data_IF_071102740413
#
_entry.id   IF_071102740413
#
_cell.length_a   1.000
_cell.length_b   1.000
_cell.length_c   1.000
_cell.angle_alpha   90.00
_cell.angle_beta   90.00
_cell.angle_gamma   90.00
#
_symmetry.space_group_name_H-M   'P 1'
#
loop_
_entity.id
_entity.type
_entity.pdbx_description
1 polymer ?
#
# COMPACT_ATOMS: atom_id res chain seq x y z
N UNK A 1 -33.36 -15.19 15.98
CA UNK A 1 -33.77 -15.76 14.90
C UNK A 1 -32.08 -15.34 14.50
N UNK A 2 -31.28 -16.41 14.50
CA UNK A 2 -29.88 -16.03 14.40
C UNK A 2 -29.53 -17.14 13.07
N UNK A 3 -29.85 -16.40 12.02
CA UNK A 3 -28.81 -16.43 10.83
C UNK A 3 -27.45 -17.36 10.80
N UNK A 4 -27.29 -18.35 11.20
CA UNK A 4 -25.90 -18.73 11.03
C UNK A 4 -25.71 -18.98 9.30
N UNK A 5 -24.61 -18.13 9.01
CA UNK A 5 -23.78 -18.12 8.05
C UNK A 5 -22.95 -19.59 7.63
N UNK A 6 -23.98 -20.67 6.74
CA UNK A 6 -23.40 -21.66 5.94
C UNK A 6 -22.07 -21.54 5.45
N UNK A 7 -20.77 -21.37 5.68
CA UNK A 7 -19.72 -21.20 5.22
C UNK A 7 -19.42 -22.24 4.15
N UNK A 8 -19.09 -22.18 2.74
CA UNK A 8 -19.29 -23.23 1.86
C UNK A 8 -18.26 -24.46 1.86
N UNK A 9 -18.57 -25.46 1.89
CA UNK A 9 -16.91 -26.61 1.93
C UNK A 9 -16.43 -26.14 0.91
N UNK A 10 -15.95 -25.53 0.25
CA UNK A 10 -14.87 -25.17 -0.64
C UNK A 10 -14.00 -24.43 0.16
N UNK A 11 -14.79 -23.26 0.59
CA UNK A 11 -14.09 -21.88 0.98
C UNK A 11 -13.27 -22.53 2.33
N UNK A 12 -13.52 -23.46 3.18
CA UNK A 12 -12.37 -23.93 4.55
C UNK A 12 -11.56 -24.72 3.91
N UNK A 13 -11.51 -25.25 2.88
CA UNK A 13 -10.25 -25.50 2.38
C UNK A 13 -9.62 -25.10 1.92
N UNK A 14 -9.60 -23.86 1.34
CA UNK A 14 -8.77 -22.57 1.06
C UNK A 14 -8.00 -21.61 2.15
N UNK A 15 -8.95 -21.73 2.95
CA UNK A 15 -8.23 -21.30 4.25
C UNK A 15 -7.35 -21.73 5.06
N UNK A 16 -7.64 -23.28 5.23
CA UNK A 16 -6.79 -24.47 5.55
C UNK A 16 -5.25 -24.11 5.00
N UNK A 17 -5.81 -24.79 3.87
CA UNK A 17 -4.41 -24.46 3.03
C UNK A 17 -2.94 -23.33 3.16
N UNK A 18 -4.15 -22.24 2.92
CA UNK A 18 -3.26 -20.80 3.08
C UNK A 18 -2.41 -20.85 4.86
N UNK A 19 -2.96 -21.23 5.59
CA UNK A 19 -2.98 -21.32 7.44
C UNK A 19 -1.64 -22.77 7.08
N UNK A 20 -1.79 -23.63 6.46
CA UNK A 20 -1.14 -24.59 6.53
C UNK A 20 0.62 -23.95 6.33
N UNK A 21 0.54 -23.65 4.86
CA UNK A 21 1.51 -22.98 4.59
C UNK A 21 2.08 -22.00 5.09
N UNK A 22 1.37 -20.93 6.16
CA UNK A 22 1.54 -19.92 7.22
C UNK A 22 2.51 -20.47 8.03
N UNK A 23 2.19 -21.61 8.64
CA UNK A 23 2.23 -22.69 9.60
C UNK A 23 4.13 -22.76 9.39
N UNK A 24 4.77 -23.35 8.01
CA UNK A 24 5.56 -24.33 7.77
C UNK A 24 6.69 -22.98 7.77
N UNK A 25 6.14 -21.82 7.19
CA UNK A 25 7.10 -20.69 7.39
C UNK A 25 7.20 -20.00 9.21
N UNK A 26 6.36 -19.97 10.17
CA UNK A 26 6.23 -19.74 11.27
C UNK A 26 6.97 -20.53 12.00
N UNK A 27 7.66 -22.31 11.50
CA UNK A 27 8.35 -22.66 12.24
C UNK A 27 9.55 -22.13 12.05
N UNK A 28 9.83 -22.23 11.00
CA UNK A 28 11.20 -22.00 10.25
C UNK A 28 11.80 -20.33 11.57
N UNK A 29 10.85 -19.71 11.40
CA UNK A 29 10.99 -18.13 11.68
C UNK A 29 11.05 -18.09 13.55
N UNK A 30 10.09 -19.22 14.24
CA UNK A 30 10.75 -18.99 15.48
C UNK A 30 11.42 -19.78 15.67
N UNK A 31 12.22 -20.77 14.80
CA UNK A 31 13.62 -21.29 14.95
C UNK A 31 14.91 -20.35 15.30
N UNK A 32 14.34 -19.37 14.06
CA UNK A 32 15.65 -18.15 13.92
C UNK A 32 15.67 -16.99 14.68
N UNK A 33 14.52 -16.86 15.60
CA UNK A 33 14.17 -15.65 16.32
C UNK A 33 14.83 -15.86 17.91
N UNK A 34 15.68 -15.03 18.35
CA UNK A 34 16.39 -14.94 19.68
C UNK A 34 14.92 -13.76 20.50
N UNK A 35 14.75 -14.44 21.75
CA UNK A 35 14.02 -13.59 22.65
C UNK A 35 14.52 -12.47 23.07
N UNK A 36 15.85 -11.93 22.26
CA UNK A 36 15.75 -10.26 22.52
C UNK A 36 15.43 -9.77 21.13
N UNK A 37 15.20 -10.06 20.13
CA UNK A 37 14.47 -9.68 19.14
C UNK A 37 13.30 -9.74 19.45
N UNK A 38 12.36 -10.70 20.00
CA UNK A 38 10.97 -10.23 20.65
C UNK A 38 10.92 -8.83 21.12
N UNK A 39 11.81 -8.80 22.10
CA UNK A 39 11.98 -7.58 22.86
C UNK A 39 11.93 -6.48 22.20
N UNK A 40 13.08 -6.72 21.42
CA UNK A 40 12.91 -5.32 20.79
C UNK A 40 12.33 -4.98 19.24
N UNK A 41 11.04 -6.01 19.70
CA UNK A 41 10.53 -6.11 18.07
C UNK A 41 11.30 -5.84 16.60
N UNK A 42 12.43 -6.37 16.59
CA UNK A 42 13.86 -6.53 15.43
C UNK A 42 12.49 -7.42 14.89
N UNK A 43 12.05 -8.89 15.81
CA UNK A 43 12.08 -10.17 14.50
C UNK A 43 10.35 -9.63 13.49
N UNK A 44 9.76 -8.46 13.83
CA UNK A 44 8.74 -8.13 12.59
C UNK A 44 9.57 -7.74 11.56
N UNK A 45 10.74 -7.03 11.07
CA UNK A 45 11.82 -6.66 10.62
C UNK A 45 12.33 -7.91 9.69
N UNK A 46 12.90 -8.62 10.63
CA UNK A 46 13.47 -9.93 9.95
C UNK A 46 12.21 -10.66 9.00
N UNK A 47 11.11 -11.08 9.94
CA UNK A 47 10.07 -11.84 9.45
C UNK A 47 9.78 -11.29 7.72
N UNK A 48 9.61 -9.70 7.84
CA UNK A 48 9.51 -8.84 6.84
C UNK A 48 10.20 -9.36 5.24
N UNK A 49 11.47 -9.09 5.49
CA UNK A 49 12.30 -9.28 4.99
C UNK A 49 12.33 -10.88 4.41
N UNK A 50 12.36 -12.02 5.04
CA UNK A 50 12.20 -13.31 4.99
C UNK A 50 11.44 -13.46 3.93
N UNK A 51 10.26 -12.83 4.23
CA UNK A 51 8.94 -13.25 3.53
C UNK A 51 8.65 -12.54 2.09
N UNK A 52 9.40 -11.63 2.33
CA UNK A 52 9.42 -10.90 0.98
C UNK A 52 10.68 -11.29 -0.07
N UNK A 53 11.75 -12.16 0.20
CA UNK A 53 12.59 -12.86 -0.42
C UNK A 53 11.62 -14.12 -0.46
N UNK A 54 11.28 -14.57 0.31
CA UNK A 54 10.32 -15.79 -0.09
C UNK A 54 8.97 -15.74 -1.28
N UNK A 55 8.74 -14.52 -1.42
CA UNK A 55 7.78 -14.52 -2.11
C UNK A 55 7.90 -13.82 -3.73
N UNK A 56 8.60 -12.62 -3.74
CA UNK A 56 9.96 -12.57 -4.85
C UNK A 56 10.29 -14.13 -5.70
N UNK A 57 10.72 -14.67 -4.95
CA UNK A 57 11.54 -16.32 -5.56
C UNK A 57 10.54 -16.87 -6.00
N UNK A 58 9.29 -17.17 -5.44
CA UNK A 58 7.61 -17.67 -6.34
C UNK A 58 6.81 -17.15 -6.93
N UNK A 59 7.54 -15.73 -7.18
CA UNK A 59 6.15 -14.85 -8.31
C UNK A 59 6.90 -14.98 -9.31
N UNK A 60 8.20 -15.54 -9.59
CA UNK A 60 8.59 -15.52 -11.09
C UNK A 60 8.20 -16.47 -12.05
N UNK A 61 6.48 -17.18 -11.66
CA UNK A 61 5.86 -18.15 -12.60
C UNK A 61 4.43 -17.27 -12.49
N UNK A 62 3.65 -15.98 -12.17
CA UNK A 62 2.81 -15.69 -12.04
C UNK A 62 2.53 -14.10 -13.18
N UNK A 63 3.86 -13.80 -13.42
CA UNK A 63 3.35 -12.49 -13.94
C UNK A 63 3.13 -12.13 -15.20
N UNK A 64 3.75 -12.87 -16.04
CA UNK A 64 3.70 -12.95 -17.62
C UNK A 64 2.41 -12.71 -18.30
N UNK A 65 1.25 -12.35 -17.71
CA UNK A 65 0.21 -11.77 -18.56
C UNK A 65 -0.98 -11.10 -17.62
N UNK A 66 -1.43 -10.89 -16.69
CA UNK A 66 -1.64 -10.11 -15.88
C UNK A 66 -1.96 -8.77 -16.37
N UNK A 67 -3.36 -8.34 -17.01
CA UNK A 67 -3.87 -7.23 -17.44
C UNK A 67 -4.43 -6.65 -15.72
N UNK A 68 -4.12 -5.88 -15.20
CA UNK A 68 -4.43 -5.92 -13.64
C UNK A 68 -5.96 -6.25 -13.74
N UNK A 69 -5.42 -6.64 -12.02
CA UNK A 69 -6.86 -7.49 -11.08
C UNK A 69 -7.92 -6.53 -11.32
N UNK A 70 -9.36 -6.78 -11.51
CA UNK A 70 -10.43 -5.93 -11.13
C UNK A 70 -10.80 -6.52 -9.67
N UNK A 71 -11.95 -5.76 -9.40
CA UNK A 71 -12.28 -5.49 -7.87
C UNK A 71 -12.71 -6.98 -8.07
N UNK A 72 -13.20 -7.98 -8.23
CA UNK A 72 -13.73 -9.10 -7.90
C UNK A 72 -12.53 -10.03 -7.35
N UNK A 73 -11.44 -9.84 -7.89
CA UNK A 73 -10.19 -10.80 -7.83
C UNK A 73 -9.60 -9.90 -6.27
N UNK A 74 -9.48 -8.89 -6.21
CA UNK A 74 -9.19 -7.93 -4.94
C UNK A 74 -10.56 -8.54 -4.11
N UNK A 75 -11.61 -8.61 -3.80
CA UNK A 75 -12.45 -8.70 -2.92
C UNK A 75 -12.06 -10.49 -2.69
N UNK A 76 -12.29 -11.09 -3.33
CA UNK A 76 -11.74 -12.82 -2.54
C UNK A 76 -9.89 -12.82 -2.05
N UNK A 77 -9.23 -11.90 -2.78
CA UNK A 77 -8.05 -12.27 -2.03
C UNK A 77 -8.17 -11.59 -0.66
N UNK A 78 -9.26 -10.17 0.08
CA UNK A 78 -9.32 -9.64 1.13
C UNK A 78 -10.32 -10.59 1.82
N UNK A 79 -11.23 -11.40 1.03
CA UNK A 79 -12.04 -12.45 1.88
C UNK A 79 -11.49 -13.55 2.57
N UNK A 80 -10.33 -13.89 1.42
CA UNK A 80 -9.88 -15.34 1.95
C UNK A 80 -8.84 -14.85 2.98
N UNK A 81 -8.41 -14.08 3.14
CA UNK A 81 -7.45 -13.50 4.53
C UNK A 81 -8.09 -13.26 5.61
N UNK A 82 -9.16 -12.38 5.57
CA UNK A 82 -10.36 -12.46 6.46
C UNK A 82 -11.03 -13.96 6.97
N UNK A 83 -10.66 -14.98 6.17
CA UNK A 83 -11.48 -15.87 6.58
C UNK A 83 -10.32 -16.60 7.86
N UNK A 84 -9.20 -16.53 7.00
CA UNK A 84 -7.67 -17.03 7.69
C UNK A 84 -7.42 -16.33 9.16
N UNK A 85 -7.62 -15.07 9.06
CA UNK A 85 -7.53 -14.49 11.03
C UNK A 85 -9.04 -14.69 11.89
N UNK A 86 -10.14 -15.12 10.65
CA UNK A 86 -11.15 -15.29 11.37
C UNK A 86 -10.64 -16.88 12.38
N UNK A 87 -10.83 -17.90 11.43
CA UNK A 87 -9.36 -18.84 12.50
C UNK A 87 -8.79 -18.88 13.05
N UNK A 88 -7.64 -17.78 13.10
CA UNK A 88 -6.82 -17.75 14.06
C UNK A 88 -7.06 -17.76 15.51
N UNK A 89 -8.41 -16.44 15.17
CA UNK A 89 -9.06 -15.85 16.77
C UNK A 89 -9.69 -16.58 17.59
N UNK A 90 -10.61 -17.87 16.57
CA UNK A 90 -10.81 -19.31 16.86
C UNK A 90 -10.31 -20.64 17.79
N UNK A 91 -9.15 -20.38 17.67
CA UNK A 91 -8.22 -21.38 18.14
C UNK A 91 -7.71 -21.17 19.22
N UNK A 92 -7.90 -20.37 20.32
CA UNK A 92 -8.09 -20.18 21.48
C UNK A 92 -8.33 -21.17 22.27
N UNK A 93 -9.39 -21.76 21.93
CA UNK A 93 -10.01 -23.22 22.66
C UNK A 93 -9.69 -24.44 21.64
N UNK A 94 -8.91 -23.97 20.75
CA UNK A 94 -8.61 -25.86 20.01
C UNK A 94 -6.96 -25.60 20.21
N UNK A 95 -6.53 -24.96 20.25
CA UNK A 95 -4.86 -25.24 20.00
C UNK A 95 -4.64 -25.62 21.52
N UNK A 96 -5.23 -25.61 22.76
CA UNK A 96 -4.75 -25.90 23.65
C UNK A 96 -4.89 -27.78 23.93
N UNK A 97 -5.82 -27.97 22.66
CA UNK A 97 -5.67 -29.81 22.77
C UNK A 97 -4.52 -30.56 21.97
N UNK A 98 -3.75 -29.76 21.25
CA UNK A 98 -2.86 -29.82 20.48
C UNK A 98 -1.12 -30.48 21.57
N UNK A 99 -1.07 -29.09 22.20
CA UNK A 99 -0.10 -28.85 22.98
C UNK A 99 -0.51 -30.13 24.84
N UNK A 100 -1.68 -30.40 24.93
CA UNK A 100 -1.50 -31.23 26.05
C UNK A 100 -1.65 -32.51 25.51
N UNK A 101 -2.37 -32.80 24.19
CA UNK A 101 -2.40 -33.81 23.55
C UNK A 101 -0.46 -34.57 23.63
N UNK A 102 0.21 -33.93 23.14
CA UNK A 102 1.66 -34.26 22.84
C UNK A 102 2.27 -34.27 24.03
N UNK A 103 1.67 -33.31 25.15
CA UNK A 103 2.40 -33.84 26.94
C UNK A 103 1.70 -34.94 27.44
N UNK A 104 0.51 -35.27 26.77
CA UNK A 104 -0.03 -36.47 27.44
C UNK A 104 0.61 -37.69 27.25
N UNK A 105 1.07 -38.01 25.79
CA UNK A 105 1.40 -39.34 25.85
C UNK A 105 3.14 -39.60 25.90
N UNK A 106 3.79 -38.52 26.46
CA UNK A 106 5.08 -38.21 26.37
C UNK A 106 5.05 -38.22 28.12
N UNK A 107 4.85 -40.12 28.30
CA UNK A 107 4.64 -39.70 30.28
C UNK A 107 6.24 -39.44 31.26
N UNK A 108 5.85 -38.11 31.17
CA UNK A 108 6.88 -37.40 31.94
C UNK A 108 5.85 -36.17 33.23
N UNK A 109 5.24 -36.88 34.01
CA UNK A 109 4.68 -35.60 34.92
C UNK A 109 5.24 -34.85 35.74
N UNK A 110 6.51 -34.95 35.42
CA UNK A 110 7.57 -34.14 36.55
C UNK A 110 8.68 -32.97 35.46
N UNK A 111 7.84 -32.67 34.43
CA UNK A 111 8.51 -31.18 33.68
C UNK A 111 7.90 -30.18 33.56
N UNK A 112 7.34 -29.68 34.57
CA UNK A 112 6.52 -28.52 34.81
C UNK A 112 7.29 -27.79 35.03
N UNK A 113 8.74 -27.68 34.30
CA UNK A 113 10.03 -26.48 33.81
C UNK A 113 8.95 -25.38 33.81
N UNK A 114 8.48 -23.88 34.20
CA UNK A 114 7.91 -23.31 33.74
C UNK A 114 8.36 -22.57 32.74
N UNK A 115 8.70 -23.03 31.67
CA UNK A 115 9.40 -21.93 30.37
C UNK A 115 7.56 -21.68 30.57
N UNK A 116 6.71 -20.34 30.25
CA UNK A 116 6.13 -19.86 29.77
C UNK A 116 5.41 -20.56 28.81
N UNK A 117 4.73 -21.45 29.17
CA UNK A 117 3.97 -22.05 27.39
C UNK A 117 3.23 -21.03 27.07
N UNK A 118 2.47 -20.27 27.91
CA UNK A 118 1.73 -19.26 27.30
C UNK A 118 2.16 -18.33 26.36
N UNK A 119 3.88 -17.90 26.65
CA UNK A 119 4.30 -17.09 25.23
C UNK A 119 4.47 -17.59 24.04
N UNK A 120 4.81 -18.97 23.91
CA UNK A 120 5.40 -19.40 22.60
C UNK A 120 3.45 -19.29 21.96
N UNK A 121 2.86 -19.57 22.90
CA UNK A 121 1.25 -19.39 21.75
C UNK A 121 1.00 -18.03 21.39
N UNK A 122 1.25 -17.24 22.52
CA UNK A 122 1.16 -16.07 21.94
C UNK A 122 1.83 -15.13 20.84
N UNK A 123 2.72 -15.81 20.84
CA UNK A 123 3.91 -15.53 19.80
C UNK A 123 3.52 -16.02 18.63
N UNK A 124 3.36 -17.51 18.22
CA UNK A 124 2.80 -17.68 17.24
C UNK A 124 1.70 -17.54 16.62
N UNK A 125 0.60 -17.13 17.09
CA UNK A 125 -0.89 -16.14 17.05
C UNK A 125 -0.34 -15.30 16.37
N UNK A 126 0.67 -13.95 16.92
CA UNK A 126 1.11 -12.82 16.46
C UNK A 126 2.25 -13.20 15.25
N UNK A 127 2.45 -14.15 15.41
CA UNK A 127 3.40 -14.21 13.65
C UNK A 127 2.77 -14.94 12.97
N UNK A 128 1.77 -15.63 12.95
CA UNK A 128 0.79 -15.80 12.23
C UNK A 128 -0.12 -14.51 11.33
N UNK A 129 -0.35 -14.41 12.54
CA UNK A 129 -1.18 -13.29 12.23
C UNK A 129 -0.75 -12.33 11.28
N UNK A 130 0.81 -11.38 11.55
CA UNK A 130 1.42 -10.41 10.34
C UNK A 130 1.93 -11.38 9.01
N UNK A 131 2.31 -12.71 9.32
CA UNK A 131 1.91 -13.44 8.06
C UNK A 131 0.64 -13.02 7.20
N UNK A 132 -0.41 -13.52 7.38
CA UNK A 132 -2.00 -13.04 6.78
C UNK A 132 -1.79 -12.18 6.57
N UNK A 133 -1.42 -10.54 7.16
CA UNK A 133 -1.32 -9.56 6.53
C UNK A 133 -0.21 -9.30 5.81
N UNK A 134 0.98 -10.03 5.62
CA UNK A 134 2.02 -9.69 4.39
C UNK A 134 1.57 -10.28 3.60
N UNK A 135 0.93 -11.15 3.52
CA UNK A 135 0.35 -12.08 1.90
C UNK A 135 -0.49 -11.15 1.67
N UNK A 136 -1.97 -10.82 2.53
CA UNK A 136 -2.70 -10.58 1.84
C UNK A 136 -2.10 -8.96 1.26
N UNK A 137 -1.40 -8.10 1.70
CA UNK A 137 -0.54 -6.95 0.96
C UNK A 137 0.04 -7.21 -0.32
N UNK A 138 1.07 -8.64 0.00
CA UNK A 138 1.90 -8.89 -1.63
C UNK A 138 1.21 -8.82 -2.59
N UNK A 139 0.00 -10.33 -2.31
CA UNK A 139 -1.35 -10.88 -3.39
C UNK A 139 -1.76 -9.38 -3.73
N UNK A 140 -1.98 -8.44 -2.67
CA UNK A 140 -3.13 -7.30 -3.55
C UNK A 140 -2.14 -6.32 -4.22
N UNK A 141 -0.66 -5.92 -3.95
CA UNK A 141 0.25 -5.42 -4.50
C UNK A 141 0.86 -6.39 -5.70
N UNK A 142 1.03 -7.31 -6.12
CA UNK A 142 1.24 -8.08 -7.42
C UNK A 142 0.09 -7.70 -8.14
N UNK A 143 -1.17 -7.82 -7.74
CA UNK A 143 -1.85 -7.39 -8.75
C UNK A 143 -1.96 -6.07 -9.79
N UNK A 144 -1.88 -5.41 -8.86
CA UNK A 144 -1.71 -4.02 -9.35
C UNK A 144 0.35 -3.71 -9.63
N UNK A 145 1.01 -4.47 -10.16
CA UNK A 145 1.99 -4.85 -10.76
C UNK A 145 3.12 -4.45 -9.51
N UNK A 146 2.85 -3.38 -8.17
CA UNK A 146 3.69 -2.96 -7.46
C UNK A 146 4.24 -4.01 -6.81
N UNK A 147 5.41 -4.02 -6.10
CA UNK A 147 6.64 -4.68 -5.51
C UNK A 147 7.39 -3.86 -4.40
N UNK A 148 7.00 -4.71 -3.31
CA UNK A 148 7.52 -4.68 -2.25
C UNK A 148 9.10 -4.97 -2.08
N UNK A 149 10.22 -3.59 -2.14
CA UNK A 149 11.26 -4.26 -1.69
C UNK A 149 11.90 -4.86 -0.84
N UNK A 150 12.67 -6.12 -1.16
CA UNK A 150 12.76 -6.60 0.83
C UNK A 150 14.01 -5.92 0.78
N UNK A 151 14.71 -5.64 0.48
CA UNK A 151 16.15 -4.46 0.72
C UNK A 151 15.48 -3.31 1.43
N UNK A 152 14.09 -3.30 1.25
CA UNK A 152 13.46 -1.59 1.82
C UNK A 152 11.86 -2.11 2.25
N UNK A 153 12.84 -2.74 3.34
CA UNK A 153 11.64 -3.17 4.30
C UNK A 153 10.50 -1.83 4.80
N UNK A 154 11.63 -0.54 4.36
CA UNK A 154 10.55 0.55 5.11
C UNK A 154 9.34 1.11 4.45
N UNK A 155 8.83 0.59 3.19
CA UNK A 155 7.81 0.51 2.35
C UNK A 155 6.44 0.19 3.10
N UNK A 156 6.57 -1.04 3.37
CA UNK A 156 5.07 -1.72 4.19
C UNK A 156 5.50 -1.23 5.38
N UNK A 157 6.51 -1.37 5.88
CA UNK A 157 6.31 -0.53 7.51
C UNK A 157 5.88 0.70 7.98
N UNK A 158 6.25 1.34 6.76
CA UNK A 158 5.38 2.92 6.71
C UNK A 158 3.97 2.51 6.72
N UNK A 159 3.83 1.90 5.53
CA UNK A 159 2.03 1.62 5.33
C UNK A 159 1.71 0.67 6.74
N UNK A 160 2.49 -0.34 7.04
CA UNK A 160 1.65 -0.70 8.54
C UNK A 160 1.94 -0.19 9.56
N UNK A 161 2.81 0.73 9.61
CA UNK A 161 2.75 1.96 11.07
C UNK A 161 1.14 2.80 10.68
N UNK A 162 1.31 3.23 9.83
CA UNK A 162 0.08 4.34 9.36
C UNK A 162 -1.08 3.41 9.78
N UNK A 163 -1.67 2.34 9.27
CA UNK A 163 -2.85 1.24 9.43
C UNK A 163 -3.08 1.08 11.05
N UNK A 164 -2.17 0.54 11.72
CA UNK A 164 -2.08 1.18 13.21
C UNK A 164 -1.90 2.10 13.98
N UNK A 165 -1.37 3.02 13.39
CA UNK A 165 -1.23 4.39 14.33
C UNK A 165 -2.30 4.95 14.74
N UNK A 166 -3.66 4.70 14.56
CA UNK A 166 -4.87 5.50 14.74
C UNK A 166 -4.95 6.08 15.81
N UNK A 167 -4.91 7.49 15.59
CA UNK A 167 -5.24 8.58 16.44
C UNK A 167 -4.01 9.57 16.48
N UNK A 168 -3.00 10.31 15.75
CA UNK A 168 -2.62 11.82 15.89
C UNK A 168 -3.51 12.37 16.17
N UNK A 169 -3.79 13.30 16.82
CA UNK A 169 -5.14 14.38 17.40
C UNK A 169 -4.97 15.18 15.95
N UNK A 170 -6.24 15.36 15.71
CA UNK A 170 -6.55 15.74 14.50
C UNK A 170 -6.52 17.24 14.74
N UNK A 171 -6.73 18.05 15.84
CA UNK A 171 -6.18 19.32 15.92
C UNK A 171 -4.68 19.74 15.84
N UNK A 172 -3.70 18.86 15.89
CA UNK A 172 -2.23 19.12 15.87
C UNK A 172 -1.77 19.11 14.41
N UNK A 173 -2.55 18.27 13.57
CA UNK A 173 -2.18 17.91 12.23
C UNK A 173 -3.41 18.18 11.14
N UNK A 174 -3.95 19.37 11.55
CA UNK A 174 -4.94 19.05 10.61
C UNK A 174 -5.33 18.29 8.61
N UNK A 175 -3.97 19.05 8.15
CA UNK A 175 -3.86 18.18 6.30
C UNK A 175 -3.07 17.00 6.89
N UNK A 176 -2.50 16.37 7.83
CA UNK A 176 -1.32 15.09 7.82
C UNK A 176 -0.04 15.70 7.32
N UNK A 177 0.15 16.95 7.59
CA UNK A 177 1.49 17.38 6.93
C UNK A 177 2.97 17.09 7.66
N UNK A 178 2.80 17.20 8.91
CA UNK A 178 3.39 16.81 10.19
C UNK A 178 3.99 14.55 10.13
N UNK A 179 2.72 14.50 9.42
CA UNK A 179 3.13 12.57 9.72
C UNK A 179 3.75 12.34 8.37
N UNK A 180 3.68 13.19 7.30
CA UNK A 180 4.59 12.97 6.14
C UNK A 180 5.81 13.13 6.42
N UNK A 181 6.31 14.37 6.66
CA UNK A 181 7.52 14.88 7.43
C UNK A 181 7.66 14.24 8.37
N UNK A 182 7.29 13.53 9.51
CA UNK A 182 8.25 12.65 10.30
C UNK A 182 8.37 11.14 9.68
N UNK A 183 7.13 10.56 8.42
CA UNK A 183 7.71 9.22 8.28
C UNK A 183 8.63 9.66 7.28
N UNK A 184 8.94 10.66 6.58
CA UNK A 184 9.76 10.95 5.45
C UNK A 184 11.37 10.75 5.61
N UNK A 185 11.36 10.86 7.04
CA UNK A 185 12.66 11.40 7.93
C UNK A 185 12.85 9.93 8.94
N UNK A 186 11.84 9.15 9.09
CA UNK A 186 11.95 7.86 10.11
C UNK A 186 12.86 6.82 9.26
N UNK A 187 13.62 6.26 9.84
CA UNK A 187 14.37 5.16 9.32
C UNK A 187 13.79 3.53 9.48
N UNK A 188 13.78 2.67 8.77
CA UNK A 188 13.06 1.93 8.00
C UNK A 188 12.77 0.74 9.44
N UNK A 189 14.24 0.36 9.96
CA UNK A 189 14.57 0.00 11.26
C UNK A 189 13.67 0.39 12.45
N UNK A 190 13.99 1.47 12.73
CA UNK A 190 12.83 2.12 14.02
C UNK A 190 11.35 1.61 14.02
N UNK A 191 10.86 2.44 12.58
CA UNK A 191 9.38 1.76 12.35
C UNK A 191 8.99 0.48 12.43
N UNK A 192 10.08 -0.42 11.91
CA UNK A 192 10.10 -2.02 11.96
C UNK A 192 9.93 -2.48 13.71
N UNK A 193 10.84 -1.83 14.11
CA UNK A 193 11.28 -2.14 15.33
C UNK A 193 9.90 -1.62 16.52
N UNK A 194 9.41 -0.52 16.63
CA UNK A 194 8.17 -0.17 17.25
C UNK A 194 7.11 -0.95 16.75
N UNK A 195 6.92 -1.15 15.46
CA UNK A 195 5.90 -2.15 14.79
C UNK A 195 6.00 -3.49 15.28
N UNK A 196 6.70 -4.41 15.61
CA UNK A 196 7.15 -5.52 16.24
C UNK A 196 6.67 -5.43 18.07
N UNK A 197 7.33 -4.25 18.54
CA UNK A 197 6.69 -3.99 20.30
C UNK A 197 5.54 -3.99 20.07
N UNK A 198 4.62 -3.14 19.47
CA UNK A 198 3.45 -2.60 19.74
C UNK A 198 2.39 -4.00 18.97
N UNK A 199 2.93 -4.68 18.25
CA UNK A 199 2.44 -6.13 17.91
C UNK A 199 2.52 -7.17 19.02
N UNK A 200 3.39 -7.45 19.88
CA UNK A 200 3.62 -7.97 20.90
C UNK A 200 2.58 -7.12 21.70
N UNK A 201 3.09 -6.44 22.21
CA UNK A 201 2.34 -6.02 23.34
C UNK A 201 0.57 -5.64 22.86
N UNK A 202 0.40 -5.70 22.41
CA UNK A 202 -1.41 -5.66 21.33
C UNK A 202 -1.68 -7.74 21.75
N UNK A 203 -0.46 -8.86 21.89
CA UNK A 203 -0.71 -9.78 21.57
C UNK A 203 -1.21 -10.46 23.07
N UNK A 204 0.51 -9.37 23.91
CA UNK A 204 0.25 -10.08 25.43
C UNK A 204 -1.22 -9.44 26.01
N UNK A 205 -1.55 -8.12 26.21
CA UNK A 205 -2.73 -7.37 26.36
C UNK A 205 -4.14 -8.48 26.24
N UNK A 206 -4.25 -8.65 25.21
CA UNK A 206 -5.16 -9.77 24.36
C UNK A 206 -5.49 -10.91 25.47
N UNK A 207 -4.12 -11.73 25.93
CA UNK A 207 -3.96 -13.02 26.48
C UNK A 207 -4.24 -12.87 27.68
N UNK A 208 -3.98 -11.86 28.41
CA UNK A 208 -4.22 -11.49 30.06
C UNK A 208 -5.60 -11.62 30.31
N UNK A 209 -6.27 -11.04 29.96
CA UNK A 209 -7.99 -10.96 29.71
C UNK A 209 -8.51 -12.04 29.99
N UNK A 210 -8.41 -12.91 30.92
CA UNK A 210 -8.94 -14.09 31.07
C UNK A 210 -10.77 -13.99 30.99
N UNK A 211 -11.44 -14.74 30.16
CA UNK A 211 -13.14 -15.20 30.21
C UNK A 211 -13.97 -13.97 29.87
N UNK A 212 -13.69 -13.30 28.02
CA UNK A 212 -14.96 -12.86 27.86
C UNK A 212 -14.92 -12.88 26.06
N UNK A 213 -14.17 -13.29 25.33
CA UNK A 213 -13.90 -13.33 23.88
C UNK A 213 -13.52 -14.05 23.01
N UNK A 214 -13.54 -15.47 23.06
CA UNK A 214 -13.56 -16.08 22.11
C UNK A 214 -14.23 -16.03 20.45
N UNK A 215 -15.64 -15.51 20.58
CA UNK A 215 -16.14 -14.98 19.44
C UNK A 215 -16.20 -13.77 19.27
N UNK A 216 -15.05 -12.57 20.03
CA UNK A 216 -15.27 -11.42 19.77
C UNK A 216 -13.64 -10.86 18.92
N UNK A 217 -12.45 -11.94 19.18
CA UNK A 217 -11.52 -12.19 18.98
C UNK A 217 -11.45 -12.24 17.61
N UNK A 218 -12.36 -13.57 16.95
CA UNK A 218 -12.66 -13.69 15.75
C UNK A 218 -13.08 -12.77 14.96
N UNK A 219 -13.76 -12.09 15.31
CA UNK A 219 -14.96 -11.36 14.81
C UNK A 219 -13.71 -9.57 14.39
N UNK A 220 -13.56 -9.42 15.58
CA UNK A 220 -12.51 -8.31 15.75
C UNK A 220 -11.05 -8.76 14.57
N UNK A 221 -10.10 -9.89 14.70
CA UNK A 221 -9.44 -10.27 14.06
C UNK A 221 -10.01 -10.26 12.14
N UNK A 222 -10.99 -10.49 12.10
CA UNK A 222 -11.65 -10.22 10.83
C UNK A 222 -11.92 -8.98 10.21
N UNK A 223 -12.42 -8.12 11.13
CA UNK A 223 -12.59 -6.84 11.38
C UNK A 223 -11.08 -5.97 10.70
N UNK A 224 -10.43 -6.16 11.23
CA UNK A 224 -9.18 -5.42 11.19
C UNK A 224 -7.81 -5.60 9.90
N UNK A 225 -8.26 -7.28 10.01
CA UNK A 225 -7.85 -7.65 8.20
C UNK A 225 -8.61 -7.19 7.42
N UNK A 226 -9.97 -7.03 7.12
CA UNK A 226 -10.57 -6.41 6.45
C UNK A 226 -10.59 -4.48 6.24
N UNK A 227 -10.20 -3.88 7.32
CA UNK A 227 -9.99 -2.72 7.12
C UNK A 227 -8.38 -2.40 6.72
N UNK A 228 -7.22 -3.65 6.94
CA UNK A 228 -6.13 -3.79 6.31
C UNK A 228 -6.07 -3.69 4.79
N UNK A 229 -6.85 -4.82 4.35
CA UNK A 229 -7.46 -5.10 3.00
C UNK A 229 -7.83 -3.45 2.11
N UNK A 230 -8.76 -3.19 2.61
CA UNK A 230 -9.32 -2.01 1.84
C UNK A 230 -8.58 -1.26 1.87
N UNK A 231 -7.55 -0.55 2.68
CA UNK A 231 -6.58 0.27 3.08
C UNK A 231 -5.34 -0.09 2.27
N UNK A 232 -4.76 -1.18 2.17
CA UNK A 232 -3.90 -1.52 1.20
C UNK A 232 -4.39 -1.77 -0.29
N UNK A 233 -5.48 -1.82 -0.71
CA UNK A 233 -6.16 -1.84 -2.02
C UNK A 233 -6.44 -0.05 -2.37
N UNK A 234 -6.13 0.84 -1.57
CA UNK A 234 -6.53 2.31 -1.73
C UNK A 234 -4.78 2.11 -2.13
N UNK A 235 -4.14 2.12 -0.99
CA UNK A 235 -2.33 2.61 -1.41
C UNK A 235 -1.87 1.67 -2.58
N UNK A 236 -1.88 0.68 -3.19
CA UNK A 236 -1.66 -0.13 -4.33
C UNK A 236 -2.37 0.77 -5.65
N UNK A 237 -3.56 1.14 -5.46
CA UNK A 237 -3.96 1.79 -6.91
C UNK A 237 -2.91 3.16 -6.57
N UNK A 238 -3.41 3.92 -6.00
CA UNK A 238 -2.65 5.25 -5.56
C UNK A 238 -1.01 5.38 -5.98
N UNK A 239 -0.25 4.01 -5.37
CA UNK A 239 0.96 3.72 -5.73
C UNK A 239 1.34 4.06 -7.20
N UNK A 240 0.44 2.87 -7.62
CA UNK A 240 0.26 2.69 -9.43
C UNK A 240 -0.01 3.72 -10.01
N UNK A 241 -1.00 4.29 -9.99
CA UNK A 241 -1.40 5.83 -10.88
C UNK A 241 0.06 6.98 -10.40
N UNK A 242 0.23 6.97 -9.43
CA UNK A 242 1.49 7.70 -8.99
C UNK A 242 2.82 7.09 -9.99
N UNK A 243 3.52 5.85 -10.31
CA UNK A 243 4.28 5.31 -11.07
C UNK A 243 4.30 5.42 -11.93
N UNK A 244 2.63 5.18 -12.63
CA UNK A 244 2.28 5.61 -14.35
C UNK A 244 2.69 6.61 -14.68
N UNK A 245 1.84 7.84 -13.94
CA UNK A 245 2.27 9.43 -13.81
C UNK A 245 3.63 9.85 -14.32
N UNK A 246 4.61 9.79 -12.75
CA UNK A 246 5.94 9.36 -13.24
C UNK A 246 6.66 9.18 -14.11
N UNK A 247 6.34 7.79 -14.72
CA UNK A 247 6.99 7.36 -16.20
C UNK A 247 6.42 8.16 -16.65
N UNK A 248 5.23 8.66 -17.33
CA UNK A 248 5.08 9.28 -18.47
C UNK A 248 5.56 10.86 -18.24
N UNK A 249 5.47 11.01 -16.87
CA UNK A 249 6.75 12.78 -16.81
C UNK A 249 7.70 12.68 -17.28
N UNK A 250 8.55 11.49 -17.02
CA UNK A 250 9.83 11.59 -17.45
C UNK A 250 9.91 11.54 -18.64
N UNK A 251 8.84 10.81 -19.46
CA UNK A 251 9.75 11.11 -20.84
C UNK A 251 9.73 12.16 -21.56
N UNK A 252 8.91 13.52 -20.81
CA UNK A 252 8.19 14.48 -21.62
C UNK A 252 8.59 15.84 -20.93
N UNK A 253 8.89 15.63 -19.37
CA UNK A 253 10.06 16.61 -18.88
C UNK A 253 10.59 16.02 -17.24
N UNK A 254 11.18 15.34 -17.40
CA UNK A 254 12.20 14.89 -16.61
C UNK A 254 12.47 15.39 -15.08
N UNK A 255 12.48 16.67 -14.90
CA UNK A 255 12.60 17.56 -14.12
C UNK A 255 11.81 18.03 -13.11
N UNK A 256 10.09 17.96 -13.36
CA UNK A 256 8.96 17.96 -13.11
C UNK A 256 8.78 16.96 -11.68
N UNK A 257 9.54 15.92 -11.39
CA UNK A 257 8.80 15.03 -10.46
C UNK A 257 8.26 15.48 -8.93
N UNK A 258 8.88 16.87 -8.72
CA UNK A 258 8.32 17.66 -7.53
C UNK A 258 6.87 18.25 -8.04
N UNK A 259 7.05 19.09 -9.04
CA UNK A 259 5.40 19.48 -9.33
C UNK A 259 4.35 18.39 -9.32
N UNK A 260 4.91 16.81 -10.12
CA UNK A 260 3.87 15.86 -9.71
C UNK A 260 3.40 15.59 -8.10
N UNK A 261 4.78 15.39 -7.33
CA UNK A 261 4.10 15.05 -5.77
C UNK A 261 3.47 16.54 -5.37
N UNK A 262 3.81 17.68 -5.49
CA UNK A 262 3.05 18.64 -5.25
C UNK A 262 1.78 18.66 -5.36
N UNK A 263 1.04 18.28 -6.84
CA UNK A 263 -0.05 18.11 -6.94
C UNK A 263 -0.99 17.06 -6.76
N UNK A 264 -0.24 15.75 -6.44
CA UNK A 264 -0.94 14.93 -5.51
C UNK A 264 -1.21 15.09 -3.73
N UNK A 265 -0.44 16.17 -3.32
CA UNK A 265 -0.28 16.47 -2.62
C UNK A 265 -2.21 17.26 -2.18
N UNK A 266 -2.08 18.36 -3.25
CA UNK A 266 -3.55 19.66 -3.57
C UNK A 266 -4.48 18.48 -3.52
N UNK A 267 -4.35 17.51 -4.52
CA UNK A 267 -5.36 16.79 -4.60
C UNK A 267 -6.09 15.84 -3.68
N UNK A 268 -5.39 14.99 -3.05
CA UNK A 268 -5.31 14.76 -1.83
C UNK A 268 -5.85 15.19 -0.57
N UNK A 269 -5.40 16.27 -0.22
CA UNK A 269 -5.71 17.38 0.95
C UNK A 269 -6.80 18.30 0.47
N UNK A 270 -7.76 17.52 -1.30
CA UNK A 270 -8.63 18.60 -1.47
C UNK A 270 -10.45 18.61 -0.71
N UNK A 271 -10.08 17.66 -0.06
CA UNK A 271 -11.41 16.96 0.91
C UNK A 271 -11.29 17.83 2.28
N UNK A 272 -9.80 18.22 2.74
CA UNK A 272 -9.91 18.91 3.97
C UNK A 272 -8.49 18.02 4.86
N UNK A 273 -8.08 16.81 4.54
CA UNK A 273 -7.51 15.74 4.97
C UNK A 273 -7.53 15.36 4.29
N UNK A 274 -5.67 14.57 4.57
CA UNK A 274 -4.63 13.64 3.91
C UNK A 274 -5.07 11.90 5.13
N UNK A 275 -5.68 11.39 4.09
CA UNK A 275 -5.44 9.53 4.29
C UNK A 275 -4.52 9.09 4.86
N UNK A 276 -4.31 7.80 5.67
CA UNK A 276 -3.47 7.23 6.40
C UNK A 276 -2.66 6.38 4.89
N UNK A 277 -3.50 6.21 3.94
CA UNK A 277 -2.58 5.51 2.44
C UNK A 277 -2.49 6.69 1.67
N UNK A 278 -2.71 7.92 1.54
CA UNK A 278 -1.94 9.03 1.13
C UNK A 278 -0.73 9.40 1.54
N UNK A 279 -0.99 9.67 2.75
CA UNK A 279 0.54 9.82 3.18
C UNK A 279 1.25 8.65 3.40
N UNK A 280 1.33 7.39 3.03
CA UNK A 280 2.32 7.00 2.89
C UNK A 280 2.92 6.55 1.50
N UNK A 281 1.51 6.66 0.33
CA UNK A 281 1.52 6.94 -1.43
C UNK A 281 3.00 8.02 -0.87
N UNK A 282 2.73 9.21 -0.47
CA UNK A 282 3.51 10.40 -0.40
C UNK A 282 4.83 10.29 0.39
N UNK A 283 4.92 9.60 0.88
CA UNK A 283 6.10 9.46 1.72
C UNK A 283 6.79 8.74 0.84
N UNK A 284 6.68 7.61 0.57
CA UNK A 284 7.27 6.12 -0.20
C UNK A 284 7.76 7.26 -1.59
N UNK A 285 6.86 8.23 -2.43
CA UNK A 285 7.43 8.86 -3.26
C UNK A 285 8.87 9.99 -2.72
N UNK A 286 8.46 10.36 -2.02
CA UNK A 286 9.46 11.13 -1.06
C UNK A 286 11.00 11.18 -1.04
N UNK A 287 10.68 9.48 -0.10
CA UNK A 287 11.77 8.33 -0.14
C UNK A 287 12.53 8.26 -1.12
N UNK A 288 12.25 8.39 -1.90
CA UNK A 288 13.02 7.77 -3.60
C UNK A 288 13.95 9.32 -4.18
N UNK A 289 13.41 10.36 -3.40
CA UNK A 289 13.74 12.11 -4.12
C UNK A 289 15.48 11.58 -3.13
N UNK A 290 16.28 12.52 -3.95
CA UNK A 290 17.25 13.04 -3.09
C UNK A 290 17.30 13.77 -1.84
N UNK A 291 18.07 13.68 -0.52
CA UNK A 291 18.01 14.73 0.73
C UNK A 291 17.36 16.23 0.29
N UNK A 292 18.47 16.09 -0.65
CA UNK A 292 17.84 17.86 -1.07
C UNK A 292 16.55 18.19 -1.65
N UNK A 293 15.92 17.15 -2.84
CA UNK A 293 14.78 17.47 -3.48
C UNK A 293 13.65 17.56 -2.32
N UNK A 294 13.74 15.95 -1.85
CA UNK A 294 12.77 15.76 -0.38
C UNK A 294 12.11 16.72 0.40
N UNK A 295 13.44 17.99 0.84
CA UNK A 295 13.08 19.58 1.71
C UNK A 295 12.97 20.14 0.55
N UNK A 296 12.88 20.46 -0.61
CA UNK A 296 12.43 21.39 -1.57
C UNK A 296 11.33 21.06 -2.04
N UNK A 297 10.83 19.53 -1.86
CA UNK A 297 9.33 19.21 -2.31
C UNK A 297 8.65 19.55 -1.12
N UNK A 298 8.70 18.85 0.60
CA UNK A 298 8.40 19.10 1.46
C UNK A 298 7.58 20.41 1.47
N UNK A 299 8.55 21.58 1.51
CA UNK A 299 8.40 22.99 1.89
C UNK A 299 6.69 23.57 0.60
N UNK A 300 6.87 22.63 -0.08
CA UNK A 300 5.67 22.94 -1.31
C UNK A 300 4.52 22.47 -0.99
N UNK A 301 4.43 21.50 0.44
CA UNK A 301 2.95 21.15 0.48
C UNK A 301 2.21 21.77 1.71
N UNK A 302 1.56 22.98 1.33
CA UNK A 302 0.99 23.79 1.97
C UNK A 302 -0.80 23.47 1.72
N UNK A 303 -1.33 24.84 2.28
CA UNK A 303 -2.75 24.68 2.12
C UNK A 303 -3.35 25.48 0.94
N UNK A 304 -2.27 26.32 0.77
CA UNK A 304 -2.44 27.43 -0.34
C UNK A 304 -2.32 27.07 -2.05
N UNK A 305 -3.46 26.76 -2.46
CA UNK A 305 -3.34 26.21 -4.16
C UNK A 305 -2.78 27.52 -5.38
N UNK A 306 -2.73 28.53 -4.74
CA UNK A 306 -2.61 29.71 -5.45
C UNK A 306 -0.91 29.68 -6.20
N UNK A 307 0.60 29.67 -5.79
CA UNK A 307 1.69 29.22 -5.85
C UNK A 307 1.61 28.08 -6.93
N UNK A 308 0.81 26.78 -6.79
CA UNK A 308 0.90 25.38 -7.38
C UNK A 308 0.41 25.70 -8.92
N UNK A 309 -0.80 26.86 -8.73
CA UNK A 309 -1.23 27.18 -9.74
C UNK A 309 -0.44 27.72 -10.65
N UNK A 310 -0.12 28.67 -10.17
CA UNK A 310 1.23 29.74 -11.09
C UNK A 310 2.60 29.05 -11.56
N UNK A 311 3.15 27.73 -10.80
CA UNK A 311 4.00 26.57 -11.25
C UNK A 311 3.81 25.64 -12.12
N UNK A 312 2.04 25.24 -12.25
CA UNK A 312 1.44 24.22 -13.15
C UNK A 312 1.29 25.29 -14.54
N UNK A 313 0.71 26.37 -14.84
CA UNK A 313 0.80 27.67 -15.56
C UNK A 313 2.32 28.03 -16.31
N UNK A 314 3.14 27.63 -15.62
CA UNK A 314 4.58 27.42 -16.06
C UNK A 314 4.97 26.36 -16.19
N UNK A 315 4.64 25.26 -16.65
CA UNK A 315 4.57 23.83 -16.90
C UNK A 315 5.14 24.27 -18.50
N UNK A 316 6.37 23.12 -18.90
CA UNK A 316 6.37 23.07 -20.43
C UNK A 316 5.89 22.15 -21.10
N UNK A 317 5.03 23.30 -22.45
CA UNK A 317 4.19 22.34 -23.32
C UNK A 317 3.69 21.39 -23.46
N UNK A 318 4.93 20.33 -23.70
CA UNK A 318 4.85 19.02 -23.66
C UNK A 318 4.38 18.08 -22.51
N UNK A 319 4.46 18.90 -21.08
CA UNK A 319 4.12 18.28 -19.80
C UNK A 319 3.05 18.39 -19.69
N UNK A 320 1.93 19.67 -20.24
CA UNK A 320 0.58 19.80 -19.60
C UNK A 320 -0.50 18.82 -19.64
N UNK A 321 -0.67 18.64 -20.73
CA UNK A 321 -1.61 17.01 -21.17
C UNK A 321 -1.25 15.82 -20.40
N UNK A 322 0.28 15.70 -19.97
CA UNK A 322 0.22 14.44 -19.26
C UNK A 322 -0.05 14.82 -17.90
N UNK A 323 0.75 16.29 -17.34
CA UNK A 323 0.50 16.51 -15.82
C UNK A 323 -1.42 16.29 -15.72
N UNK A 324 -2.10 16.79 -16.52
CA UNK A 324 -3.35 17.14 -16.77
C UNK A 324 -4.39 15.53 -16.72
N UNK A 325 -3.56 14.21 -17.35
CA UNK A 325 -3.94 13.02 -17.09
C UNK A 325 -3.99 12.24 -16.15
N UNK A 326 -2.58 12.44 -15.78
CA UNK A 326 -1.97 12.31 -14.18
C UNK A 326 -2.66 12.32 -13.03
N UNK A 327 -3.46 14.23 -13.03
CA UNK A 327 -4.39 14.56 -12.31
C UNK A 327 -5.63 13.57 -12.43
N UNK A 328 -5.69 13.34 -13.71
CA UNK A 328 -7.03 12.82 -13.78
C UNK A 328 -6.93 11.20 -13.26
N UNK A 329 -5.81 10.50 -13.33
CA UNK A 329 -5.62 8.83 -12.94
C UNK A 329 -5.42 8.75 -11.40
N UNK A 330 -4.87 9.77 -11.03
CA UNK A 330 -4.59 9.61 -9.29
C UNK A 330 -6.41 10.12 -9.15
N UNK A 331 -7.00 10.91 -9.05
CA UNK A 331 -8.34 11.18 -8.41
C UNK A 331 -9.13 10.00 -8.69
N UNK A 332 -8.88 9.40 -9.97
CA UNK A 332 -9.63 8.18 -9.83
C UNK A 332 -9.61 6.68 -9.87
N UNK A 333 -8.24 7.10 -8.95
CA UNK A 333 -7.83 5.81 -8.56
C UNK A 333 -8.39 4.81 -7.19
N UNK A 334 -8.82 5.90 -6.22
CA UNK A 334 -10.10 5.39 -5.40
C UNK A 334 -11.09 5.40 -6.06
N UNK A 335 -11.71 5.34 -7.04
CA UNK A 335 -12.87 4.75 -7.75
C UNK A 335 -14.08 5.67 -7.72
N UNK A 336 -14.33 6.85 -7.20
CA UNK A 336 -14.33 8.11 -6.78
C UNK A 336 -13.63 9.01 -6.69
N UNK A 337 -14.62 9.72 -7.48
CA UNK A 337 -13.77 11.21 -7.39
C UNK A 337 -14.89 12.63 -6.53
N UNK A 338 -14.69 12.92 -5.65
CA UNK A 338 -15.22 14.02 -5.01
C UNK A 338 -15.58 15.40 -5.71
N UNK A 339 -16.60 16.10 -5.04
CA UNK A 339 -16.52 17.77 -5.53
C UNK A 339 -15.91 18.49 -5.24
N UNK A 340 -14.71 18.24 -4.27
CA UNK A 340 -13.74 19.01 -4.07
C UNK A 340 -12.27 18.74 -4.68
N UNK A 341 -12.38 17.24 -5.11
CA UNK A 341 -11.44 17.28 -6.28
C UNK A 341 -11.64 17.59 -7.67
N UNK A 342 -12.72 17.76 -8.22
CA UNK A 342 -13.67 17.68 -9.48
C UNK A 342 -13.27 19.89 -9.41
N UNK A 343 -13.50 20.20 -8.30
CA UNK A 343 -13.33 21.62 -8.36
C UNK A 343 -11.79 21.92 -8.71
N UNK A 344 -10.72 21.10 -8.23
CA UNK A 344 -9.65 21.52 -8.39
C UNK A 344 -8.84 20.68 -9.32
N UNK A 345 -9.40 19.95 -10.12
CA UNK A 345 -9.03 19.31 -11.20
C UNK A 345 -9.34 20.44 -12.57
N UNK A 346 -10.46 21.05 -12.36
CA UNK A 346 -10.91 22.28 -13.20
C UNK A 346 -10.23 23.62 -12.92
N UNK A 347 -9.42 23.53 -11.78
CA UNK A 347 -8.83 24.60 -11.95
C UNK A 347 -7.01 24.49 -12.34
N UNK A 348 -7.22 23.23 -12.08
CA UNK A 348 -5.54 22.55 -12.48
C UNK A 348 -5.36 22.41 -14.10
N UNK A 349 -7.13 22.20 -14.86
CA UNK A 349 -6.83 22.14 -16.36
C UNK A 349 -6.95 23.27 -17.03
N UNK A 350 -7.36 24.80 -15.92
CA UNK A 350 -7.64 25.94 -16.60
C UNK A 350 -5.45 26.51 -16.17
N UNK A 351 -5.10 26.24 -15.56
CA UNK A 351 -3.80 26.32 -15.82
C UNK A 351 -2.94 26.17 -16.22
N UNK A 352 -3.38 24.64 -16.54
CA UNK A 352 -2.41 23.85 -18.07
C UNK A 352 -2.77 24.31 -19.02
N UNK A 353 -3.88 25.12 -19.22
CA UNK A 353 -4.69 25.36 -20.36
C UNK A 353 -4.73 24.01 -21.58
N UNK A 354 -5.43 23.20 -20.20
CA UNK A 354 -5.95 22.13 -20.86
C UNK A 354 -7.50 22.08 -20.67
N UNK A 355 -8.45 20.65 -21.06
CA UNK A 355 -9.65 20.47 -20.91
C UNK A 355 -9.88 19.95 -19.34
N UNK A 356 -11.04 19.77 -18.95
CA UNK A 356 -11.65 18.67 -18.20
C UNK A 356 -12.40 18.06 -18.54
N UNK A 357 -12.34 16.70 -19.16
CA UNK A 357 -13.37 15.59 -19.74
C UNK A 357 -14.03 14.82 -18.58
N UNK A 358 -15.36 15.02 -18.24
CA UNK A 358 -15.98 14.44 -17.01
C UNK A 358 -16.45 13.14 -18.11
N UNK A 359 -16.64 13.16 -18.93
CA UNK A 359 -17.01 11.43 -19.30
C UNK A 359 -15.60 10.66 -19.15
N UNK A 360 -14.67 11.44 -19.65
CA UNK A 360 -13.00 10.75 -19.69
C UNK A 360 -12.79 10.06 -18.03
N UNK A 361 -13.22 11.48 -17.07
CA UNK A 361 -13.13 10.75 -15.54
C UNK A 361 -13.59 9.46 -15.08
N UNK A 362 -15.06 9.26 -15.73
CA UNK A 362 -15.77 8.50 -15.41
C UNK A 362 -15.79 6.80 -16.53
N UNK A 363 -14.81 7.21 -17.43
CA UNK A 363 -14.40 5.95 -17.64
C UNK A 363 -13.40 5.91 -17.35
N UNK A 364 -12.21 6.19 -16.83
CA UNK A 364 -11.12 5.94 -15.86
C UNK A 364 -11.69 5.46 -14.16
N UNK A 365 -12.52 5.89 -13.99
CA UNK A 365 -12.75 5.09 -12.81
C UNK A 365 -13.48 3.72 -12.96
N UNK A 366 -14.30 3.22 -14.19
CA UNK A 366 -14.89 2.45 -14.69
C UNK A 366 -13.62 1.37 -14.66
N UNK A 367 -12.61 2.11 -15.84
CA UNK A 367 -11.33 1.18 -15.96
C UNK A 367 -10.97 0.21 -14.75
N UNK A 368 -10.37 1.47 -13.47
CA UNK A 368 -9.70 1.53 -12.75
C UNK A 368 -10.96 0.07 -11.82
N UNK A 369 -12.42 0.19 -11.95
CA UNK A 369 -12.98 -0.61 -10.99
C UNK A 369 -12.73 -2.30 -11.74
N UNK A 370 -12.53 -1.85 -13.18
CA UNK A 370 -12.83 -3.32 -13.88
C UNK A 370 -11.62 -4.19 -13.81
N UNK A 371 -10.57 -2.93 -14.35
CA UNK A 371 -9.21 -3.82 -14.11
C UNK A 371 -8.00 -3.16 -13.32
N UNK A 372 -8.01 -3.08 -12.32
CA UNK A 372 -7.36 -2.41 -11.30
C UNK A 372 -6.31 -1.12 -11.47
N UNK A 373 -6.08 -1.12 -13.21
CA UNK A 373 -5.24 0.05 -13.69
C UNK A 373 -5.78 0.89 -14.36
N UNK A 374 -5.71 2.20 -14.50
CA UNK A 374 -5.51 2.93 -15.91
C UNK A 374 -4.84 2.92 -16.88
N UNK A 375 -4.44 2.38 -17.49
CA UNK A 375 -3.00 2.07 -18.57
C UNK A 375 -2.49 3.46 -18.61
N UNK A 376 -1.04 3.42 -18.58
CA UNK A 376 -0.13 4.51 -18.69
C UNK A 376 -0.70 5.67 -19.81
N UNK A 377 -0.73 7.31 -19.19
CA UNK A 377 -1.21 7.96 -20.65
C UNK A 377 0.03 7.86 -21.02
N UNK A 378 -0.70 8.18 -22.56
CA UNK A 378 -0.25 7.47 -23.98
C UNK A 378 0.57 8.91 -24.23
N UNK A 379 2.13 9.24 -24.03
CA UNK A 379 2.43 10.58 -24.81
C UNK A 379 1.50 11.11 -25.98
N UNK A 380 1.23 12.40 -26.33
CA UNK A 380 0.49 12.57 -27.55
C UNK A 380 1.61 11.91 -28.86
N UNK A 381 0.88 11.76 -30.05
CA UNK A 381 2.09 11.44 -31.17
C UNK A 381 2.84 12.59 -31.19
N UNK A 382 4.04 12.48 -31.10
CA UNK A 382 4.98 13.88 -32.10
C UNK A 382 4.83 14.56 -33.34
N UNK A 383 4.01 15.91 -33.24
CA UNK A 383 3.84 15.98 -34.54
C UNK A 383 4.83 16.23 -35.44
N UNK A 384 4.79 15.61 -36.52
CA UNK A 384 5.49 15.48 -37.62
C UNK A 384 6.03 16.69 -37.93
N UNK A 385 7.51 17.40 -37.57
CA UNK A 385 8.17 18.77 -37.64
C UNK A 385 7.92 18.97 -39.72
N UNK A 386 6.52 20.13 -39.63
CA UNK A 386 6.80 19.91 -40.96
C UNK A 386 8.13 20.43 -41.75
N UNK A 387 8.14 20.19 -42.84
CA UNK A 387 9.06 20.32 -43.54
C UNK A 387 9.72 21.46 -43.81
N UNK A 388 10.73 21.86 -43.98
CA UNK A 388 10.63 23.63 -44.18
C UNK A 388 10.77 23.88 -45.77
N UNK A 389 9.92 25.05 -45.76
CA UNK A 389 9.74 25.03 -47.13
C UNK A 389 10.81 25.55 -48.17
N UNK A 390 10.53 25.26 -49.41
CA UNK A 390 11.17 24.91 -50.71
C UNK A 390 12.31 26.03 -50.41
N UNK A 391 13.92 25.90 -50.54
CA UNK A 391 14.70 26.46 -50.92
C UNK A 391 14.24 27.02 -52.57
N UNK A 392 13.96 28.13 -53.02
CA UNK A 392 14.06 29.13 -54.05
C UNK A 392 15.27 28.69 -54.66
N UNK A 393 15.42 27.59 -55.71
CA UNK A 393 16.43 27.68 -56.84
C UNK A 393 16.81 29.20 -57.49
N UNK A 394 18.08 29.37 -57.00
CA UNK A 394 18.75 30.19 -57.58
C UNK A 394 18.83 29.96 -59.79
N UNK A 395 18.92 30.84 -60.05
CA UNK A 395 18.65 31.00 -61.46
C UNK A 395 20.17 30.82 -61.47
N UNK A 396 21.33 30.20 -62.44
CA UNK A 396 22.45 30.59 -62.83
C UNK A 396 22.43 31.15 -64.02
N UNK A 397 23.02 32.50 -64.03
CA UNK A 397 23.94 33.62 -64.78
C UNK A 397 24.04 32.73 -66.02
N UNK A 398 23.83 33.10 -67.62
CA UNK A 398 24.68 32.73 -68.56
C UNK A 398 25.77 33.48 -68.30
N UNK A 399 26.86 32.78 -69.27
CA UNK A 399 28.36 33.54 -69.33
C UNK A 399 28.47 32.48 -70.80
N UNK A 400 28.86 33.87 -71.71
CA UNK A 400 29.34 33.39 -73.38
C UNK A 400 30.43 32.45 -72.89
#
# INVERSE_FOLDING_TARGET
MTETLEVVPREREEGAAVLLRSWQLTRALLQELSPRDLRTGRWFTQLLSIYLRHYDTHRLHAVAAAKGTGADTTETLIRQACEAAFLTGAGSGSVTTGITAASADAGVAGLMVALPASGIVVTAEMIVRALIHLRLACDLASAFLIRFDPEDPADFSRLYALLRGGQHDEEDDPLGLERVEHLSQAKATDLGEDLGAKLLGDSVARNIVPFLNVVTSSVDNWRRTRRLGDSMLRYVRLRRALEDADAALREVAPRNESLLLESAWFLFVSDGRLREEESAVLTHELSRLTPARRRETLVRFVDDESEWLQRLRSAPASAREVLQESLNALAAADLAVTEPERALLQKAAQALHTSLDRGHLETLVRRYREEGVAHAPKAPAAVPRAYPAAREQETPARIH
#
